data_IF_965381137172
#
_entry.id   IF_965381137172
#
_cell.length_a   1.000
_cell.length_b   1.000
_cell.length_c   1.000
_cell.angle_alpha   90.00
_cell.angle_beta   90.00
_cell.angle_gamma   90.00
#
_symmetry.space_group_name_H-M   'P 1'
#
loop_
_entity.id
_entity.type
_entity.pdbx_description
1 polymer ?
#
# COMPACT_ATOMS: atom_id res chain seq x y z
N UNK A 1 24.92 -24.02 16.05
CA UNK A 1 26.21 -23.84 16.87
C UNK A 1 26.76 -22.17 16.57
N UNK A 2 26.82 -22.03 15.15
CA UNK A 2 27.80 -20.75 14.69
C UNK A 2 27.39 -19.69 14.53
N UNK A 3 26.02 -19.43 14.27
CA UNK A 3 24.70 -18.67 14.80
C UNK A 3 25.25 -17.86 15.64
N UNK A 4 24.99 -18.69 16.60
CA UNK A 4 24.99 -17.66 17.99
C UNK A 4 26.72 -17.12 18.29
N UNK A 5 27.88 -18.00 17.69
CA UNK A 5 29.54 -17.28 18.05
C UNK A 5 29.47 -15.60 17.13
N UNK A 6 28.94 -15.98 15.90
CA UNK A 6 28.33 -14.63 14.81
C UNK A 6 27.77 -13.17 15.79
N UNK A 7 26.62 -13.74 16.52
CA UNK A 7 25.94 -13.07 17.50
C UNK A 7 26.93 -12.70 18.65
N UNK A 8 27.72 -12.93 18.80
CA UNK A 8 28.89 -13.00 19.83
C UNK A 8 28.32 -13.70 21.23
N UNK A 9 27.40 -14.60 21.02
CA UNK A 9 26.63 -16.01 21.82
C UNK A 9 26.88 -17.00 21.62
N UNK A 10 27.32 -17.38 23.28
CA UNK A 10 28.11 -19.12 23.00
C UNK A 10 27.23 -20.41 22.18
N UNK A 11 25.83 -19.49 22.18
CA UNK A 11 24.37 -20.78 20.85
C UNK A 11 23.65 -19.76 20.58
N UNK A 12 23.29 -19.90 20.05
CA UNK A 12 21.67 -19.41 18.60
C UNK A 12 20.93 -19.16 19.55
N UNK A 13 19.85 -18.11 19.83
CA UNK A 13 18.93 -18.10 20.99
C UNK A 13 17.75 -19.00 20.33
N UNK A 14 17.24 -19.86 21.26
CA UNK A 14 15.87 -20.03 21.55
C UNK A 14 14.63 -19.18 20.91
N UNK A 15 13.72 -19.47 20.29
CA UNK A 15 12.69 -18.66 19.95
C UNK A 15 11.89 -18.53 20.67
N UNK A 16 11.52 -18.96 22.03
CA UNK A 16 11.20 -18.67 22.65
C UNK A 16 11.73 -17.29 23.34
N UNK A 17 13.04 -17.24 23.57
CA UNK A 17 14.14 -16.16 24.35
C UNK A 17 13.91 -15.06 23.80
N UNK A 18 13.68 -15.27 22.00
CA UNK A 18 13.68 -13.95 21.27
C UNK A 18 12.62 -13.97 21.37
N UNK A 19 11.41 -14.43 21.39
CA UNK A 19 9.64 -13.77 21.80
C UNK A 19 9.54 -12.86 22.91
N UNK A 20 10.81 -13.89 23.53
CA UNK A 20 10.41 -13.41 25.23
C UNK A 20 11.46 -11.86 25.35
N UNK A 21 12.12 -11.44 24.85
CA UNK A 21 12.67 -10.28 24.78
C UNK A 21 11.87 -9.33 23.78
N UNK A 22 11.59 -9.59 22.04
CA UNK A 22 11.04 -8.72 21.46
C UNK A 22 9.43 -8.33 22.69
N UNK A 23 8.62 -9.43 23.43
CA UNK A 23 7.97 -8.57 24.33
C UNK A 23 8.33 -7.57 25.62
N UNK A 24 9.67 -7.54 26.38
CA UNK A 24 10.55 -6.80 26.48
C UNK A 24 10.37 -5.84 26.45
N UNK A 25 11.37 -5.58 25.21
CA UNK A 25 10.86 -4.35 24.32
C UNK A 25 9.80 -3.47 24.09
N UNK A 26 8.30 -4.57 23.64
CA UNK A 26 7.19 -4.48 23.38
C UNK A 26 6.82 -3.42 24.70
N UNK A 27 7.07 -4.02 25.81
CA UNK A 27 6.52 -3.09 26.78
C UNK A 27 6.79 -1.76 26.89
N UNK A 28 7.79 -1.14 26.63
CA UNK A 28 8.28 -0.03 27.05
C UNK A 28 7.74 1.34 25.56
N UNK A 29 6.87 0.32 24.50
CA UNK A 29 6.15 0.97 23.46
C UNK A 29 6.50 1.64 22.78
N UNK A 30 7.75 1.66 22.22
CA UNK A 30 9.07 2.39 21.68
C UNK A 30 9.01 1.89 19.97
N UNK A 31 8.28 1.18 19.51
CA UNK A 31 7.94 0.45 18.21
C UNK A 31 8.43 1.82 17.47
N UNK A 32 7.11 2.59 17.15
CA UNK A 32 7.47 3.65 16.21
C UNK A 32 8.52 5.02 16.76
N UNK A 33 9.17 4.78 17.61
CA UNK A 33 10.36 5.57 17.71
C UNK A 33 11.82 4.84 16.74
N UNK A 34 11.67 3.26 16.80
CA UNK A 34 12.62 2.39 15.96
C UNK A 34 12.05 2.71 14.89
N UNK A 35 10.95 2.60 13.83
CA UNK A 35 10.52 2.83 13.01
C UNK A 35 10.94 4.13 12.34
N UNK A 36 10.96 5.73 13.04
CA UNK A 36 11.59 6.07 12.81
C UNK A 36 13.11 7.02 12.47
N UNK A 37 13.27 6.36 13.52
CA UNK A 37 14.80 6.23 13.54
C UNK A 37 15.52 5.40 12.45
N UNK A 38 14.73 3.94 11.92
CA UNK A 38 15.47 3.45 10.98
C UNK A 38 15.09 4.32 9.45
N UNK A 39 13.94 4.34 9.35
CA UNK A 39 13.80 5.68 8.38
C UNK A 39 14.60 6.83 8.01
N UNK A 40 14.73 7.24 9.25
CA UNK A 40 16.37 8.35 9.04
C UNK A 40 17.36 7.89 8.78
N UNK A 41 17.33 6.74 9.68
CA UNK A 41 18.85 6.09 8.79
C UNK A 41 19.19 5.59 7.48
N UNK A 42 17.94 5.34 6.54
CA UNK A 42 17.44 4.88 5.27
C UNK A 42 17.82 6.12 4.79
N UNK A 43 17.43 7.41 5.49
CA UNK A 43 17.22 8.67 4.26
C UNK A 43 18.70 9.01 4.35
N UNK A 44 19.39 8.47 5.10
CA UNK A 44 21.21 9.01 5.53
C UNK A 44 21.88 8.47 4.02
N UNK A 45 21.93 7.10 4.33
CA UNK A 45 21.93 6.56 3.57
C UNK A 45 22.03 5.91 2.55
N UNK A 46 20.58 6.39 1.79
CA UNK A 46 20.02 6.79 0.55
C UNK A 46 19.13 7.82 0.07
N UNK A 47 19.84 9.02 0.05
CA UNK A 47 19.17 10.62 -0.07
C UNK A 47 18.87 10.32 -1.09
N UNK A 48 19.10 9.94 -2.50
CA UNK A 48 18.46 9.97 -3.68
C UNK A 48 17.33 9.13 -4.65
N UNK A 49 17.20 8.37 -3.43
CA UNK A 49 16.12 7.43 -3.44
C UNK A 49 14.79 7.84 -2.98
N UNK A 50 14.68 8.79 -2.13
CA UNK A 50 13.58 10.20 -1.83
C UNK A 50 12.96 10.45 -2.51
N UNK A 51 13.23 10.55 -3.57
CA UNK A 51 12.96 12.00 -4.67
C UNK A 51 11.15 11.37 -4.63
N UNK A 52 11.20 10.17 -4.45
CA UNK A 52 9.48 9.25 -4.53
C UNK A 52 9.45 8.20 -3.82
N UNK A 53 8.14 7.98 -3.28
CA UNK A 53 7.99 7.54 -1.86
C UNK A 53 6.07 6.42 -2.43
N UNK A 54 6.51 5.31 -2.35
CA UNK A 54 5.70 4.38 -2.87
C UNK A 54 5.12 3.88 -1.70
N UNK A 55 3.35 4.48 -1.50
CA UNK A 55 2.89 4.45 -0.02
C UNK A 55 1.77 2.96 -0.83
N UNK A 56 1.40 2.00 0.48
CA UNK A 56 0.35 1.51 -0.12
C UNK A 56 0.08 0.82 1.33
N UNK A 57 -1.51 0.24 1.21
CA UNK A 57 -2.07 -0.44 2.40
C UNK A 57 -1.89 -1.79 2.63
N UNK A 58 -1.29 -2.66 3.63
CA UNK A 58 -1.48 -3.76 3.81
C UNK A 58 -2.90 -4.27 5.06
N UNK A 59 -3.17 -5.10 4.48
CA UNK A 59 -4.35 -5.79 5.09
C UNK A 59 -3.75 -7.15 5.58
N UNK A 60 -3.88 -7.54 6.71
CA UNK A 60 -3.68 -9.21 7.36
C UNK A 60 -5.02 -9.72 8.14
N UNK A 61 -5.58 -10.71 7.58
CA UNK A 61 -7.07 -11.31 8.16
C UNK A 61 -6.62 -11.88 9.54
N UNK A 62 -7.16 -11.90 10.50
CA UNK A 62 -7.52 -12.57 11.70
C UNK A 62 -8.46 -13.53 11.78
N UNK A 63 -7.51 -14.69 12.20
CA UNK A 63 -8.21 -16.09 12.30
C UNK A 63 -8.78 -16.62 13.64
N UNK A 64 -8.23 -15.70 14.77
CA UNK A 64 -8.56 -15.63 15.93
C UNK A 64 -9.95 -16.00 16.17
N UNK A 65 -10.05 -15.59 17.97
CA UNK A 65 -11.35 -15.91 18.61
C UNK A 65 -11.98 -14.52 19.05
N UNK A 66 -10.60 -13.80 18.63
CA UNK A 66 -11.78 -12.37 19.18
C UNK A 66 -12.30 -11.14 18.01
N UNK A 67 -12.90 -10.89 18.58
CA UNK A 67 -13.67 -9.36 18.33
C UNK A 67 -13.60 -8.73 17.46
N UNK A 68 -12.33 -8.65 16.77
CA UNK A 68 -11.99 -7.45 16.22
C UNK A 68 -12.34 -6.89 15.34
N UNK A 69 -12.04 -5.51 15.07
CA UNK A 69 -12.90 -4.87 14.17
C UNK A 69 -12.93 -5.42 12.25
N UNK A 70 -14.02 -5.69 12.06
CA UNK A 70 -13.85 -5.92 10.18
C UNK A 70 -13.56 -5.04 9.28
N UNK A 71 -12.66 -5.22 8.36
CA UNK A 71 -12.65 -4.46 7.20
C UNK A 71 -12.55 -5.28 5.60
N UNK A 72 -12.62 -4.57 5.30
CA UNK A 72 -12.54 -5.32 3.48
C UNK A 72 -11.18 -5.44 2.86
N UNK A 73 -11.20 -7.16 2.89
CA UNK A 73 -9.63 -7.54 2.82
C UNK A 73 -10.00 -7.75 0.52
N UNK A 74 -9.34 -6.85 -0.11
CA UNK A 74 -9.29 -6.54 -1.27
C UNK A 74 -9.42 -7.99 -1.85
N UNK A 75 -8.25 -8.74 -1.59
CA UNK A 75 -7.92 -9.95 -2.31
C UNK A 75 -8.88 -11.22 -1.85
N UNK A 76 -9.46 -11.02 -1.01
CA UNK A 76 -10.61 -12.27 -0.79
C UNK A 76 -11.86 -11.79 -0.97
N UNK A 77 -12.33 -10.45 -1.31
CA UNK A 77 -14.00 -9.90 -2.12
C UNK A 77 -14.66 -9.86 -0.42
N UNK A 78 -14.38 -10.33 0.43
CA UNK A 78 -14.99 -10.08 1.81
C UNK A 78 -14.81 -9.44 3.06
N UNK A 79 -15.36 -8.64 3.56
CA UNK A 79 -15.29 -8.08 5.23
C UNK A 79 -15.09 -9.33 5.88
N UNK A 80 -14.07 -9.29 6.68
CA UNK A 80 -13.95 -10.27 7.86
C UNK A 80 -12.57 -9.43 8.89
N UNK A 81 -12.50 -9.70 10.07
CA UNK A 81 -11.97 -9.89 11.34
C UNK A 81 -10.56 -9.32 10.61
N UNK A 82 -9.90 -8.14 10.72
CA UNK A 82 -8.55 -8.33 9.71
C UNK A 82 -7.68 -6.59 10.74
N UNK A 83 -6.58 -6.56 10.53
CA UNK A 83 -5.84 -5.15 10.74
C UNK A 83 -5.00 -4.55 9.62
N UNK A 84 -4.94 -3.42 10.02
CA UNK A 84 -4.42 -2.78 8.47
C UNK A 84 -3.05 -1.77 8.63
N UNK A 85 -2.23 -2.19 7.78
CA UNK A 85 -0.95 -1.42 8.32
C UNK A 85 -0.69 -0.19 6.96
N UNK A 86 0.12 0.74 6.83
CA UNK A 86 0.25 1.91 6.05
C UNK A 86 1.85 1.53 5.90
N UNK A 87 2.35 1.04 5.09
CA UNK A 87 3.44 0.86 4.32
C UNK A 87 3.60 2.10 3.15
N UNK A 88 5.57 2.33 3.52
CA UNK A 88 6.05 3.46 2.97
C UNK A 88 7.54 2.41 2.09
N UNK A 89 7.66 2.87 1.02
CA UNK A 89 9.13 2.55 0.04
C UNK A 89 9.33 3.47 -0.79
N UNK A 90 10.82 3.27 -0.70
CA UNK A 90 11.52 4.89 -1.58
C UNK A 90 11.10 4.36 -3.01
N UNK A 91 12.20 5.11 -3.80
CA UNK A 91 11.99 4.92 -5.57
C UNK A 91 12.30 3.98 -5.78
N UNK A 92 12.63 3.18 -5.19
CA UNK A 92 13.37 1.52 -6.11
C UNK A 92 12.75 0.28 -5.09
N UNK A 93 11.31 0.70 -4.26
CA UNK A 93 10.18 0.10 -3.79
C UNK A 93 11.09 -0.81 -2.10
N UNK A 94 12.30 -0.34 -1.90
CA UNK A 94 12.64 -0.94 -0.36
C UNK A 94 12.20 -0.16 0.79
N UNK A 95 11.58 -0.89 1.60
CA UNK A 95 10.65 -0.05 2.48
C UNK A 95 11.29 0.60 3.49
N UNK A 96 10.45 1.51 4.05
CA UNK A 96 11.39 2.51 4.65
C UNK A 96 10.76 2.77 6.17
N UNK A 97 9.27 2.42 6.22
CA UNK A 97 8.37 2.76 7.29
C UNK A 97 7.13 1.85 7.07
N UNK A 98 6.89 1.55 8.32
CA UNK A 98 5.54 1.16 8.54
C UNK A 98 4.85 1.68 9.84
N UNK A 99 3.22 2.29 9.52
CA UNK A 99 2.49 2.69 10.53
C UNK A 99 1.42 1.88 10.42
N UNK A 100 0.97 1.86 11.64
CA UNK A 100 -0.35 1.13 12.14
C UNK A 100 -1.06 1.51 11.49
N UNK A 101 -2.38 0.78 11.45
CA UNK A 101 -3.55 1.64 10.31
C UNK A 101 -4.34 1.51 11.63
N UNK A 102 -5.45 2.06 11.58
CA UNK A 102 -6.42 2.92 12.50
C UNK A 102 -7.44 1.90 11.80
N UNK A 103 -8.60 1.03 12.07
CA UNK A 103 -9.38 0.32 12.20
C UNK A 103 -10.64 1.31 11.11
N UNK A 104 -10.58 0.87 10.27
CA UNK A 104 -11.70 1.17 8.92
C UNK A 104 -11.35 2.98 8.69
N UNK A 105 -10.41 2.88 8.82
CA UNK A 105 -9.26 4.21 7.94
C UNK A 105 -9.45 3.71 6.54
N UNK A 106 -9.44 5.03 5.59
CA UNK A 106 -9.12 5.24 4.65
C UNK A 106 -8.17 5.42 4.26
N UNK A 107 -7.07 4.77 3.07
CA UNK A 107 -5.91 5.07 2.93
C UNK A 107 -5.39 7.01 2.49
N UNK A 108 -6.46 7.25 1.89
CA UNK A 108 -6.68 9.06 2.30
C UNK A 108 -6.63 9.43 3.58
N UNK A 109 -7.11 9.03 4.61
CA UNK A 109 -7.29 9.30 5.98
C UNK A 109 -5.60 8.55 6.19
N UNK A 110 -5.37 7.68 6.39
CA UNK A 110 -3.69 6.86 6.91
C UNK A 110 -2.64 8.18 5.98
N UNK A 111 -2.75 8.55 4.84
CA UNK A 111 -1.96 9.39 4.03
C UNK A 111 -1.20 10.52 4.83
N UNK A 112 -3.16 10.92 4.96
CA UNK A 112 -2.75 12.67 5.98
C UNK A 112 -2.27 12.93 7.26
N UNK A 113 -2.61 11.24 8.03
CA UNK A 113 -2.05 11.12 9.42
C UNK A 113 -0.87 10.76 8.93
N UNK A 114 0.32 10.09 8.09
CA UNK A 114 1.45 9.75 8.03
C UNK A 114 2.20 10.96 7.50
N UNK A 115 1.68 11.96 7.17
CA UNK A 115 2.35 13.50 6.92
C UNK A 115 3.41 14.18 8.37
N UNK A 116 3.24 13.96 9.22
CA UNK A 116 4.26 13.76 10.01
C UNK A 116 5.67 13.19 10.14
N UNK A 117 5.57 11.85 10.15
CA UNK A 117 6.21 10.68 10.28
C UNK A 117 6.96 10.67 8.91
N UNK A 118 6.65 11.30 7.33
CA UNK A 118 6.52 11.66 6.34
C UNK A 118 7.88 12.43 6.56
N UNK A 119 7.84 13.30 6.97
CA UNK A 119 8.20 14.60 7.16
C UNK A 119 9.64 14.73 8.56
N UNK A 120 9.29 13.21 9.21
CA UNK A 120 10.46 13.31 10.41
C UNK A 120 11.75 13.04 9.68
N UNK A 121 11.77 11.85 8.13
CA UNK A 121 13.09 11.16 7.79
C UNK A 121 13.12 12.77 6.56
N UNK A 122 12.20 12.62 5.92
CA UNK A 122 12.29 13.53 4.94
C UNK A 122 13.08 14.90 5.11
N UNK A 123 12.55 15.71 6.26
CA UNK A 123 12.85 17.13 6.92
C UNK A 123 12.58 18.24 6.30
N UNK A 124 12.31 19.38 6.49
CA UNK A 124 11.78 19.91 6.39
C UNK A 124 11.51 20.88 4.68
N UNK A 125 12.57 20.82 4.37
CA UNK A 125 12.86 21.52 2.78
C UNK A 125 12.73 20.42 1.53
N UNK A 126 12.85 18.84 1.86
CA UNK A 126 13.16 18.03 0.75
C UNK A 126 11.61 17.96 0.54
N UNK A 127 11.69 17.98 -0.81
CA UNK A 127 10.23 17.45 -1.84
C UNK A 127 10.38 16.26 -2.06
N UNK A 128 9.48 15.85 -1.99
CA UNK A 128 9.16 14.05 -2.59
C UNK A 128 7.61 14.04 -3.35
N UNK A 129 7.71 12.91 -4.13
CA UNK A 129 6.39 12.96 -4.86
C UNK A 129 6.23 11.69 -4.22
N UNK A 130 4.87 11.65 -3.82
CA UNK A 130 4.34 10.28 -3.02
C UNK A 130 3.58 9.63 -4.00
N UNK A 131 3.20 8.30 -4.42
CA UNK A 131 2.90 7.91 -5.26
C UNK A 131 1.83 6.10 -4.46
N UNK A 132 0.78 6.79 -5.34
CA UNK A 132 -0.28 5.60 -4.28
C UNK A 132 -1.74 5.31 -5.13
N UNK A 133 -2.08 4.20 -4.72
CA UNK A 133 -3.80 3.66 -5.83
C UNK A 133 -4.54 4.79 -5.43
N UNK A 134 -5.51 4.24 -6.45
CA UNK A 134 -7.18 4.56 -5.63
C UNK A 134 -7.58 4.97 -4.71
N UNK A 135 -7.15 3.70 -4.02
CA UNK A 135 -7.64 3.90 -2.64
C UNK A 135 -7.26 4.64 -1.56
N UNK A 136 -6.12 6.43 -1.96
CA UNK A 136 -5.98 6.52 -1.61
C UNK A 136 -6.62 8.72 -2.53
N UNK A 137 -7.60 8.13 -3.35
CA UNK A 137 -8.19 9.01 -4.09
C UNK A 137 -8.96 9.92 -2.93
N UNK A 138 -8.46 11.02 -2.63
CA UNK A 138 -9.46 12.10 -2.33
C UNK A 138 -8.74 13.28 -2.19
N UNK A 139 -9.51 14.84 -2.85
CA UNK A 139 -9.07 16.30 -3.10
C UNK A 139 -8.35 16.39 -1.92
N UNK A 140 -9.20 16.31 -1.33
CA UNK A 140 -9.02 16.89 0.67
C UNK A 140 -7.44 16.38 0.93
N UNK A 141 -7.34 15.01 0.54
CA UNK A 141 -5.87 14.45 0.90
C UNK A 141 -4.66 15.24 0.18
N UNK A 142 -5.16 15.06 -1.36
CA UNK A 142 -4.03 15.57 -2.43
C UNK A 142 -3.72 16.79 -1.81
N UNK A 143 -4.52 18.13 -1.19
CA UNK A 143 -4.24 19.69 -0.86
C UNK A 143 -3.63 19.83 0.28
N UNK A 144 -4.07 18.56 1.43
CA UNK A 144 -2.61 18.51 2.67
C UNK A 144 -1.55 17.80 2.07
N UNK A 145 -1.22 16.82 1.20
CA UNK A 145 0.33 16.38 1.10
C UNK A 145 1.15 17.49 0.33
N UNK A 146 0.32 18.31 -0.52
CA UNK A 146 0.45 19.49 -1.07
C UNK A 146 1.16 20.74 -0.50
N UNK A 147 0.25 21.32 0.85
CA UNK A 147 0.19 21.78 1.68
C UNK A 147 1.84 21.44 2.44
N UNK A 148 1.52 20.13 2.82
CA UNK A 148 2.91 19.49 3.60
C UNK A 148 3.91 19.98 2.82
N UNK A 149 4.21 20.31 1.46
CA UNK A 149 5.37 20.40 0.16
C UNK A 149 5.20 19.34 -0.56
N UNK A 150 4.57 18.34 -0.41
CA UNK A 150 4.95 17.06 -0.63
C UNK A 150 4.24 17.20 -2.45
N UNK A 151 4.67 16.03 -3.36
CA UNK A 151 3.95 15.97 -4.69
C UNK A 151 2.61 15.24 -4.30
N UNK A 152 2.04 14.77 -5.05
CA UNK A 152 0.79 13.56 -6.00
C UNK A 152 1.22 13.03 -6.72
N UNK A 153 1.03 11.51 -6.73
CA UNK A 153 1.05 10.82 -7.99
C UNK A 153 0.01 9.72 -8.24
N UNK A 154 -0.84 9.97 -8.55
CA UNK A 154 -1.95 8.26 -8.08
C UNK A 154 -2.92 8.18 -9.96
N UNK A 155 -3.45 6.99 -9.51
CA UNK A 155 -4.72 6.71 -11.04
C UNK A 155 -5.67 8.17 -10.51
N UNK A 156 -6.17 8.37 -11.80
CA UNK A 156 -7.72 8.94 -11.91
C UNK A 156 -8.72 8.44 -11.48
N UNK A 157 -9.52 8.24 -10.76
CA UNK A 157 -10.61 7.79 -10.18
C UNK A 157 -11.98 7.58 -10.99
N UNK A 158 -12.95 7.11 -11.42
CA UNK A 158 -13.53 7.30 -12.91
C UNK A 158 -14.97 8.07 -11.49
N UNK A 159 -15.81 8.59 -12.18
CA UNK A 159 -16.03 8.61 -13.72
C UNK A 159 -15.13 9.85 -14.24
N UNK A 160 -14.87 9.37 -15.63
CA UNK A 160 -13.78 10.69 -16.27
C UNK A 160 -13.62 10.42 -17.79
N UNK A 161 -14.14 11.42 -18.70
CA UNK A 161 -14.48 11.26 -20.13
C UNK A 161 -13.43 11.12 -20.74
N UNK A 162 -13.45 10.21 -21.82
CA UNK A 162 -12.37 9.97 -23.15
C UNK A 162 -11.48 11.02 -23.43
N UNK A 163 -10.21 11.19 -23.91
CA UNK A 163 -10.06 12.25 -24.23
C UNK A 163 -10.11 11.43 -25.96
N UNK A 164 -9.91 12.64 -26.96
CA UNK A 164 -10.33 12.32 -28.38
C UNK A 164 -8.57 11.75 -28.85
N UNK A 165 -8.84 11.08 -29.93
CA UNK A 165 -7.73 10.53 -30.25
C UNK A 165 -6.21 11.63 -30.54
N UNK A 166 -6.83 12.85 -31.53
CA UNK A 166 -5.74 13.74 -31.69
C UNK A 166 -5.36 14.26 -30.60
N UNK A 167 -5.70 13.83 -29.20
CA UNK A 167 -5.09 14.55 -27.90
C UNK A 167 -3.48 13.83 -27.54
N UNK A 168 -3.37 13.07 -28.31
CA UNK A 168 -2.54 11.80 -27.95
C UNK A 168 -1.41 11.85 -28.50
N UNK A 169 0.14 11.74 -28.53
CA UNK A 169 1.04 12.03 -28.82
C UNK A 169 2.20 10.62 -28.58
N UNK A 170 3.01 10.20 -29.64
CA UNK A 170 3.72 9.24 -29.41
C UNK A 170 5.32 9.59 -28.81
N UNK A 171 5.68 9.02 -27.69
CA UNK A 171 6.42 9.85 -27.36
C UNK A 171 7.47 8.56 -26.99
N UNK A 172 8.82 8.70 -27.54
CA UNK A 172 9.68 8.39 -27.25
C UNK A 172 10.99 8.41 -26.06
N UNK A 173 11.10 7.76 -24.81
CA UNK A 173 12.14 8.06 -23.81
C UNK A 173 12.68 7.08 -23.19
N UNK A 174 13.79 7.18 -22.61
CA UNK A 174 14.98 6.42 -22.34
C UNK A 174 14.58 6.42 -20.59
N UNK A 175 14.33 5.56 -20.16
CA UNK A 175 14.18 5.41 -18.52
C UNK A 175 15.19 5.50 -17.47
N UNK A 176 15.38 5.37 -16.45
CA UNK A 176 16.32 5.93 -15.17
C UNK A 176 17.13 4.31 -15.44
N UNK A 177 16.20 3.51 -16.13
CA UNK A 177 16.85 2.10 -15.78
C UNK A 177 17.83 1.77 -17.36
N UNK A 178 17.79 2.66 -18.19
CA UNK A 178 18.63 2.49 -19.24
C UNK A 178 17.44 2.04 -20.64
N UNK A 179 16.51 1.62 -19.95
CA UNK A 179 16.07 0.90 -21.07
C UNK A 179 14.77 1.72 -22.38
N UNK A 180 14.90 1.85 -23.49
CA UNK A 180 13.78 2.51 -24.40
C UNK A 180 12.37 2.17 -23.97
N UNK A 181 11.27 3.23 -23.55
CA UNK A 181 10.09 3.09 -23.50
C UNK A 181 9.30 3.93 -25.33
N UNK A 182 8.54 3.12 -25.16
CA UNK A 182 7.68 4.32 -26.48
C UNK A 182 6.20 4.07 -26.00
N UNK A 183 5.57 4.95 -25.60
CA UNK A 183 4.34 6.13 -24.93
C UNK A 183 3.50 6.55 -26.05
N UNK A 184 2.01 6.62 -25.48
CA UNK A 184 1.36 7.04 -26.36
C UNK A 184 0.74 7.75 -25.55
N UNK A 185 1.17 9.27 -25.23
CA UNK A 185 0.41 9.84 -24.05
C UNK A 185 -0.54 11.13 -24.32
N UNK A 186 -1.32 11.93 -23.72
CA UNK A 186 -1.92 12.89 -23.63
C UNK A 186 -1.53 13.52 -22.56
N UNK A 187 -1.13 15.02 -22.30
CA UNK A 187 -1.24 15.79 -20.87
C UNK A 187 -2.07 17.03 -21.03
N UNK A 188 -2.43 17.08 -20.13
CA UNK A 188 -3.51 18.76 -19.46
C UNK A 188 -3.90 18.56 -18.26
N UNK A 189 -4.06 19.91 -18.11
CA UNK A 189 -4.48 20.22 -16.69
C UNK A 189 -5.60 19.95 -16.63
N UNK A 190 -6.59 19.74 -14.76
CA UNK A 190 -7.35 19.83 -14.10
C UNK A 190 -7.91 19.97 -12.85
N UNK A 191 -8.63 20.84 -13.13
CA UNK A 191 -9.26 21.26 -12.17
C UNK A 191 -10.15 20.51 -11.20
N UNK A 192 -9.96 20.03 -10.32
CA UNK A 192 -10.75 18.99 -8.81
C UNK A 192 -11.77 19.64 -7.94
N UNK A 193 -13.20 19.04 -8.36
CA UNK A 193 -13.31 20.36 -7.01
C UNK A 193 -12.87 19.28 -5.45
N UNK A 194 -12.59 20.68 -4.10
CA UNK A 194 -12.71 20.25 -3.61
C UNK A 194 -14.18 20.40 -2.21
N UNK A 195 -14.40 19.85 -1.47
CA UNK A 195 -15.95 19.95 -0.46
C UNK A 195 -15.71 21.11 0.24
N UNK A 196 -16.48 22.08 0.18
CA UNK A 196 -16.53 23.17 1.11
C UNK A 196 -16.28 24.72 -0.37
N UNK A 197 -15.94 24.62 -1.43
CA UNK A 197 -15.94 25.22 -2.44
C UNK A 197 -14.63 25.71 -2.60
N UNK A 198 -13.95 26.21 -3.91
CA UNK A 198 -13.06 25.92 -4.61
C UNK A 198 -12.47 24.69 -5.50
N UNK A 199 -11.12 24.84 -6.37
CA UNK A 199 -10.79 23.86 -7.22
C UNK A 199 -9.52 23.65 -7.09
N UNK A 200 -8.92 22.55 -6.89
CA UNK A 200 -7.43 21.55 -6.58
C UNK A 200 -6.87 21.65 -7.97
N UNK A 201 -6.09 22.38 -8.79
CA UNK A 201 -5.45 22.70 -9.68
C UNK A 201 -4.35 21.64 -10.09
N UNK A 202 -4.35 20.24 -10.50
CA UNK A 202 -3.70 19.40 -10.97
C UNK A 202 -3.56 18.86 -12.68
N UNK A 203 -2.30 17.77 -13.02
CA UNK A 203 -1.58 17.88 -13.72
C UNK A 203 -2.47 16.60 -14.26
N UNK A 204 -3.12 15.99 -15.63
CA UNK A 204 -3.36 14.90 -16.07
C UNK A 204 -2.76 14.53 -17.08
N UNK A 205 -1.64 13.08 -16.79
CA UNK A 205 -0.92 12.47 -18.01
C UNK A 205 -2.08 11.35 -18.03
N UNK A 206 -2.62 10.79 -19.12
CA UNK A 206 -3.16 9.75 -19.67
C UNK A 206 -2.30 9.29 -20.92
N UNK A 207 -2.01 7.55 -20.24
CA UNK A 207 -1.39 6.90 -21.06
C UNK A 207 -2.43 6.32 -21.97
N UNK A 208 -2.49 5.64 -23.73
CA UNK A 208 -3.44 4.84 -24.26
C UNK A 208 -2.06 3.75 -24.20
N UNK A 209 -3.23 2.72 -24.15
CA UNK A 209 -3.00 1.32 -24.38
C UNK A 209 -2.98 0.65 -26.04
N UNK A 210 -2.29 0.10 -26.50
CA UNK A 210 -2.29 -0.63 -27.83
C UNK A 210 -3.68 -0.95 -28.29
N UNK A 211 -4.55 -1.28 -27.09
CA UNK A 211 -6.26 -2.21 -27.86
C UNK A 211 -7.34 -0.79 -26.62
N UNK A 212 -6.53 0.65 -27.27
CA UNK A 212 -7.30 1.73 -27.15
C UNK A 212 -7.64 2.38 -25.78
N UNK A 213 -6.83 1.94 -24.65
CA UNK A 213 -7.38 2.00 -23.17
C UNK A 213 -6.74 2.92 -22.62
N UNK A 214 -7.48 3.76 -22.01
CA UNK A 214 -7.22 5.70 -21.63
C UNK A 214 -6.78 4.97 -20.16
N UNK A 215 -5.88 5.32 -19.78
CA UNK A 215 -5.28 5.80 -18.29
C UNK A 215 -4.95 6.40 -17.41
N UNK A 216 -5.66 7.19 -17.23
CA UNK A 216 -5.40 8.78 -17.05
C UNK A 216 -4.74 8.79 -15.30
N UNK A 217 -3.43 9.39 -14.99
CA UNK A 217 -2.86 9.27 -14.04
C UNK A 217 -2.74 11.30 -13.78
N UNK A 218 -2.79 11.37 -12.57
CA UNK A 218 -2.82 12.89 -11.62
C UNK A 218 -1.84 12.94 -11.40
N UNK A 219 -0.99 13.98 -11.16
CA UNK A 219 0.35 14.46 -10.42
C UNK A 219 0.18 16.02 -10.32
N UNK A 220 0.29 16.41 -8.87
CA UNK A 220 0.98 17.90 -8.81
C UNK A 220 2.41 18.47 -9.05
N UNK A 221 3.06 17.31 -9.43
CA UNK A 221 4.29 17.51 -9.91
C UNK A 221 4.71 17.71 -11.49
N UNK A 222 4.53 19.38 -11.69
CA UNK A 222 4.49 19.73 -13.17
C UNK A 222 6.29 19.72 -13.71
N UNK A 223 7.37 19.60 -12.94
CA UNK A 223 8.58 19.84 -13.40
C UNK A 223 8.19 18.27 -13.85
N UNK A 224 8.12 16.95 -13.99
CA UNK A 224 8.06 15.66 -13.99
C UNK A 224 7.82 15.33 -15.91
N UNK A 225 8.62 15.23 -16.50
CA UNK A 225 8.26 14.70 -17.72
C UNK A 225 7.42 13.54 -18.15
N UNK A 226 5.92 13.73 -19.09
CA UNK A 226 4.96 13.27 -19.12
C UNK A 226 5.55 11.36 -19.05
N UNK A 227 6.27 11.13 -19.38
CA UNK A 227 6.70 9.91 -19.79
C UNK A 227 7.39 9.58 -18.47
N UNK A 228 7.54 10.18 -17.71
CA UNK A 228 8.52 10.12 -15.91
C UNK A 228 7.09 9.34 -15.38
N UNK A 229 6.05 10.55 -14.95
CA UNK A 229 5.00 10.23 -14.87
C UNK A 229 4.55 8.93 -14.75
N UNK A 230 3.99 8.00 -16.03
CA UNK A 230 3.78 6.87 -16.46
C UNK A 230 4.79 6.04 -15.85
N UNK A 231 6.07 5.93 -16.24
CA UNK A 231 6.92 5.22 -15.58
C UNK A 231 6.70 5.07 -14.35
N UNK A 232 6.88 6.31 -13.44
CA UNK A 232 6.81 6.41 -11.87
C UNK A 232 5.84 5.74 -11.37
N UNK A 233 4.54 5.82 -11.84
CA UNK A 233 3.72 5.65 -11.66
C UNK A 233 2.94 3.63 -12.17
N UNK A 234 3.90 3.13 -12.77
CA UNK A 234 3.68 1.54 -13.25
C UNK A 234 5.08 1.25 -11.93
N UNK A 235 6.02 1.95 -11.55
CA UNK A 235 6.98 1.46 -10.75
C UNK A 235 6.28 0.81 -9.32
N UNK A 236 5.02 0.94 -8.86
CA UNK A 236 4.32 0.92 -8.03
C UNK A 236 4.36 -0.70 -7.51
N UNK A 237 4.46 -1.41 -8.69
CA UNK A 237 4.97 -2.74 -8.37
C UNK A 237 6.07 -3.34 -7.69
N UNK A 238 6.74 -2.41 -8.05
CA UNK A 238 7.89 -3.12 -7.09
C UNK A 238 8.08 -3.32 -5.24
N UNK A 239 6.74 -1.94 -4.86
CA UNK A 239 6.63 -2.48 -3.29
C UNK A 239 5.50 -3.83 -3.38
N UNK A 240 4.34 -3.59 -4.62
CA UNK A 240 3.57 -5.23 -4.24
C UNK A 240 4.86 -6.28 -4.50
N UNK A 241 6.03 -6.26 -5.09
CA UNK A 241 7.21 -7.57 -4.91
C UNK A 241 7.50 -7.48 -4.15
N UNK A 242 7.82 -6.57 -3.11
CA UNK A 242 8.28 -6.73 -1.55
C UNK A 242 7.10 -7.55 -0.68
N UNK A 243 6.23 -6.93 -0.30
CA UNK A 243 5.01 -7.45 0.18
C UNK A 243 4.84 -9.34 0.02
N UNK A 244 5.10 -9.57 -1.71
CA UNK A 244 5.07 -11.10 -2.34
C UNK A 244 6.16 -11.44 -1.61
N UNK A 245 7.72 -10.85 -1.67
CA UNK A 245 9.10 -11.66 -1.11
C UNK A 245 8.59 -11.41 0.57
N UNK A 246 8.12 -10.71 1.24
CA UNK A 246 8.27 -10.76 2.51
C UNK A 246 7.08 -11.64 3.50
N UNK A 247 6.08 -12.22 2.52
CA UNK A 247 5.25 -13.30 2.78
C UNK A 247 5.75 -14.64 2.81
N UNK A 248 6.93 -14.57 2.23
CA UNK A 248 7.20 -16.24 1.57
C UNK A 248 8.50 -15.84 2.33
N UNK A 249 8.89 -15.44 2.44
CA UNK A 249 11.08 -15.18 3.27
C UNK A 249 10.79 -15.00 4.62
N UNK A 250 9.36 -13.92 5.17
CA UNK A 250 10.05 -13.31 6.13
C UNK A 250 8.45 -13.01 6.98
N UNK A 251 7.70 -14.20 6.91
CA UNK A 251 5.92 -13.89 7.77
C UNK A 251 5.41 -12.98 7.60
N UNK A 252 5.22 -12.04 6.79
CA UNK A 252 4.73 -10.46 6.57
C UNK A 252 3.43 -10.82 7.46
N UNK A 253 2.38 -11.84 6.86
CA UNK A 253 0.87 -11.99 7.51
C UNK A 253 1.22 -12.84 8.58
N UNK A 254 1.87 -12.93 9.51
CA UNK A 254 2.00 -13.35 10.75
C UNK A 254 1.68 -12.09 11.69
N UNK A 255 0.86 -12.43 12.79
CA UNK A 255 0.16 -11.62 13.89
C UNK A 255 1.73 -11.41 14.99
N UNK A 256 2.54 -11.90 14.86
CA UNK A 256 3.77 -11.86 15.93
C UNK A 256 3.15 -11.50 17.25
N UNK A 257 2.11 -11.05 17.66
CA UNK A 257 1.37 -11.15 19.17
C UNK A 257 -0.19 -11.04 19.15
N UNK A 258 -1.02 -11.59 20.17
CA UNK A 258 -1.95 -12.42 20.17
C UNK A 258 -2.63 -11.11 21.06
N UNK A 259 -1.93 -10.09 22.07
CA UNK A 259 -2.31 -9.23 23.09
C UNK A 259 -3.07 -8.62 22.24
N UNK A 260 -4.06 -7.89 23.12
CA UNK A 260 -5.04 -7.31 22.53
C UNK A 260 -5.53 -6.20 23.68
N UNK A 261 -5.70 -4.97 23.38
CA UNK A 261 -6.13 -3.43 24.33
C UNK A 261 -7.62 -2.86 23.92
N UNK A 262 -8.07 -2.35 25.06
CA UNK A 262 -9.57 -1.58 24.49
C UNK A 262 -9.19 -0.69 23.65
N UNK A 263 -10.39 -0.68 22.52
CA UNK A 263 -10.36 0.10 21.46
C UNK A 263 -10.82 1.31 22.09
N UNK A 264 -10.52 2.71 20.87
CA UNK A 264 -11.38 4.34 21.87
C UNK A 264 -12.81 4.14 21.75
N UNK A 265 -13.65 4.26 22.63
CA UNK A 265 -15.13 4.27 22.71
C UNK A 265 -15.69 4.98 21.76
N UNK A 266 -14.62 6.41 22.19
CA UNK A 266 -15.34 8.13 21.02
C UNK A 266 -14.81 7.89 19.61
N UNK A 267 -14.00 6.59 19.22
CA UNK A 267 -13.73 6.76 18.02
C UNK A 267 -14.90 6.62 16.86
N UNK A 268 -14.83 7.32 15.75
CA UNK A 268 -15.95 8.03 15.03
C UNK A 268 -15.87 6.68 13.75
N UNK A 269 -17.15 6.05 14.00
CA UNK A 269 -17.20 4.45 13.54
C UNK A 269 -18.79 4.57 12.28
N UNK A 270 -18.44 4.23 10.97
CA UNK A 270 -19.71 4.13 9.83
C UNK A 270 -20.92 3.68 10.30
N UNK A 271 -21.67 4.44 10.86
CA UNK A 271 -22.86 3.96 12.13
C UNK A 271 -23.88 3.20 10.58
N UNK A 272 -24.43 1.82 11.55
CA UNK A 272 -25.14 0.45 10.65
C UNK A 272 -26.52 1.05 10.37
N UNK A 273 -26.93 2.04 11.07
CA UNK A 273 -28.27 2.69 10.77
C UNK A 273 -28.19 3.86 9.40
N UNK A 274 -27.26 4.61 9.39
CA UNK A 274 -27.22 5.38 7.67
C UNK A 274 -27.19 4.24 6.73
N UNK A 275 -26.46 3.33 6.52
CA UNK A 275 -26.30 1.82 6.09
C UNK A 275 -27.76 1.53 5.78
N UNK A 276 -28.87 1.03 6.57
CA UNK A 276 -30.14 0.69 6.44
C UNK A 276 -30.71 2.02 6.02
N UNK A 277 -30.78 3.30 6.40
CA UNK A 277 -31.48 4.27 5.92
C UNK A 277 -31.34 4.17 4.04
N UNK A 278 -30.37 4.56 3.49
CA UNK A 278 -29.16 4.61 2.60
C UNK A 278 -30.23 2.97 1.83
N UNK A 279 -30.10 2.12 2.24
CA UNK A 279 -30.71 0.73 1.96
C UNK A 279 -32.34 0.85 0.81
N UNK A 280 -32.92 1.72 2.15
CA UNK A 280 -34.86 2.05 2.30
C UNK A 280 -34.72 3.23 1.51
N UNK A 281 -33.66 3.92 1.32
CA UNK A 281 -33.97 5.24 0.01
C UNK A 281 -33.72 4.33 -1.23
N UNK A 282 -32.43 3.76 -1.48
CA UNK A 282 -32.62 2.60 -2.80
C UNK A 282 -33.56 1.67 -3.03
N UNK A 283 -34.17 1.08 -2.36
CA UNK A 283 -35.60 0.47 -2.64
C UNK A 283 -36.85 1.52 -2.80
N UNK A 284 -36.78 2.81 -2.18
CA UNK A 284 -38.16 3.07 -2.48
C UNK A 284 -37.79 3.98 -3.87
N UNK A 285 -36.24 3.84 -4.51
CA UNK A 285 -36.08 4.57 -5.81
C UNK A 285 -37.05 3.61 -6.81
N UNK A 286 -36.11 2.21 -6.26
CA UNK A 286 -36.88 1.20 -7.07
C UNK A 286 -38.58 1.02 -7.40
N UNK A 287 -38.86 1.05 -5.78
CA UNK A 287 -40.67 1.28 -6.19
C UNK A 287 -41.20 1.96 -7.08
N UNK A 288 -40.55 3.38 -6.80
CA UNK A 288 -40.95 4.50 -7.50
C UNK A 288 -40.52 4.25 -9.04
N UNK A 289 -39.72 3.50 -9.64
CA UNK A 289 -39.32 3.65 -11.05
C UNK A 289 -40.47 2.37 -11.42
N UNK A 290 -40.84 1.49 -10.89
CA UNK A 290 -41.63 0.60 -10.99
C UNK A 290 -42.92 1.12 -10.82
N UNK A 291 -43.25 1.76 -10.05
CA UNK A 291 -44.87 2.51 -10.35
C UNK A 291 -44.78 3.35 -11.38
N UNK A 292 -44.03 3.91 -12.19
CA UNK A 292 -43.64 5.02 -12.95
C UNK A 292 -43.78 3.64 -14.38
N UNK A 293 -43.19 3.14 -14.58
CA UNK A 293 -43.65 1.83 -15.65
C UNK A 293 -45.16 1.58 -15.68
N UNK A 294 -45.19 0.65 -14.36
CA UNK A 294 -46.89 0.63 -13.94
C UNK A 294 -47.59 1.87 -15.12
N UNK A 295 -47.87 2.84 -14.70
CA UNK A 295 -48.56 4.27 -14.72
C UNK A 295 -48.37 4.50 -15.98
N UNK A 296 -47.39 3.86 -16.96
CA UNK A 296 -46.75 4.46 -18.45
C UNK A 296 -47.65 3.27 -19.77
N UNK A 297 -47.11 1.89 -19.00
CA UNK A 297 -47.93 0.78 -19.42
C UNK A 297 -49.73 0.88 -19.55
N UNK A 298 -50.42 1.57 -18.35
CA UNK A 298 -51.67 1.89 -18.20
C UNK A 298 -52.31 3.24 -19.23
N UNK A 299 -51.26 4.04 -19.38
CA UNK A 299 -51.52 5.14 -20.45
C UNK A 299 -51.32 4.76 -21.85
N UNK A 300 -50.49 3.46 -22.09
CA UNK A 300 -50.32 3.26 -23.44
C UNK A 300 -51.83 2.16 -23.79
N UNK A 301 -51.95 1.39 -23.10
CA UNK A 301 -53.40 0.45 -23.08
C UNK A 301 -54.01 1.11 -23.20
N UNK A 302 -54.35 2.46 -22.40
CA UNK A 302 -55.67 3.30 -22.79
C UNK A 302 -55.74 4.20 -23.99
N UNK A 303 -54.36 4.27 -24.20
CA UNK A 303 -54.50 5.16 -25.79
C UNK A 303 -54.24 4.25 -26.92
N UNK A 304 -53.93 2.78 -26.52
CA UNK A 304 -54.42 1.86 -27.98
C UNK A 304 -55.51 1.57 -27.65
N UNK A 305 -56.60 1.39 -26.39
CA UNK A 305 -58.19 1.02 -26.38
C UNK A 305 -58.66 2.36 -27.49
N UNK A 306 -58.38 3.16 -26.95
CA UNK A 306 -58.87 4.46 -27.61
C UNK A 306 -58.97 4.56 -29.17
N UNK A 307 -57.59 4.33 -29.64
CA UNK A 307 -57.51 4.12 -31.07
C UNK A 307 -58.24 2.93 -32.08
N UNK A 308 -58.95 2.21 -30.93
CA UNK A 308 -59.31 1.00 -31.86
C UNK A 308 -60.82 1.68 -32.34
N UNK A 309 -60.87 1.16 -33.71
CA UNK A 309 -62.25 1.32 -34.68
C UNK A 309 -63.66 1.14 -33.31
N UNK A 310 -64.63 2.28 -34.05
CA UNK A 310 -66.12 2.21 -32.98
C UNK A 310 -65.68 3.03 -31.73
N UNK A 311 -64.53 3.22 -31.38
CA UNK A 311 -64.58 3.73 -29.93
C UNK A 311 -64.46 5.48 -30.53
N UNK A 312 -65.49 6.45 -29.49
CA UNK A 312 -65.63 7.41 -29.70
C UNK A 312 -66.17 7.92 -28.01
N UNK A 313 -64.64 8.22 -27.81
CA UNK A 313 -64.89 8.45 -26.31
C UNK A 313 -62.97 8.99 -25.65
N UNK A 314 -63.55 9.91 -24.52
CA UNK A 314 -62.26 9.48 -24.05
C UNK A 314 -61.81 8.58 -23.26
N UNK A 315 -60.32 8.46 -23.71
CA UNK A 315 -59.69 7.17 -22.82
C UNK A 315 -59.93 7.49 -21.28
N UNK A 316 -60.69 6.68 -20.26
CA UNK A 316 -60.41 7.00 -18.87
C UNK A 316 -59.34 5.67 -18.56
N UNK A 317 -58.10 6.37 -18.12
CA UNK A 317 -57.17 5.81 -17.33
C UNK A 317 -57.50 5.33 -15.78
N UNK A 318 -57.05 4.16 -16.02
CA UNK A 318 -57.24 3.85 -13.81
C UNK A 318 -56.80 4.97 -13.15
N UNK A 319 -57.30 5.18 -11.83
CA UNK A 319 -56.37 6.23 -11.27
C UNK A 319 -55.62 5.21 -10.73
N UNK A 320 -55.63 3.83 -10.10
CA UNK A 320 -54.89 3.33 -9.35
C UNK A 320 -53.22 3.06 -9.84
N UNK A 321 -52.97 2.91 -10.78
CA UNK A 321 -51.21 3.59 -11.50
C UNK A 321 -50.67 4.89 -10.82
N UNK A 322 -51.50 5.95 -10.80
CA UNK A 322 -51.32 7.51 -10.40
C UNK A 322 -51.32 7.18 -9.18
N UNK A 323 -52.48 6.55 -8.16
CA UNK A 323 -52.08 6.89 -7.02
C UNK A 323 -50.40 6.14 -6.66
N UNK A 324 -50.58 5.15 -6.78
CA UNK A 324 -49.40 4.39 -6.50
C UNK A 324 -48.06 4.60 -7.04
N UNK A 325 -47.97 6.04 -7.97
CA UNK A 325 -46.83 6.60 -8.39
C UNK A 325 -46.66 8.12 -6.79
N UNK A 326 -48.08 8.59 -6.79
CA UNK A 326 -47.80 9.10 -5.40
C UNK A 326 -47.31 8.61 -4.51
N UNK A 327 -48.07 7.59 -4.08
CA UNK A 327 -47.70 6.83 -2.93
C UNK A 327 -45.91 6.48 -2.71
N UNK A 328 -45.25 6.36 -4.06
CA UNK A 328 -44.00 5.64 -3.99
C UNK A 328 -43.41 7.04 -4.15
N UNK A 329 -43.54 8.44 -4.57
CA UNK A 329 -43.00 9.53 -4.36
C UNK A 329 -42.77 10.21 -2.94
N UNK A 330 -44.24 9.56 -2.04
CA UNK A 330 -44.18 10.45 -0.52
C UNK A 330 -43.17 9.09 0.23
N UNK A 331 -42.87 8.28 -0.14
CA UNK A 331 -42.25 7.38 0.72
C UNK A 331 -40.84 7.24 0.27
N UNK A 332 -40.52 7.86 -0.90
CA UNK A 332 -38.93 7.80 -1.21
C UNK A 332 -38.42 9.37 -0.31
N UNK A 333 -39.55 10.30 -0.54
CA UNK A 333 -39.51 11.54 0.08
C UNK A 333 -39.35 11.52 1.64
N UNK A 334 -39.30 10.29 2.35
CA UNK A 334 -39.50 9.97 3.82
C UNK A 334 -38.53 9.43 4.22
N UNK A 335 -38.27 8.20 3.55
CA UNK A 335 -36.70 7.46 3.33
C UNK A 335 -35.70 8.17 3.21
N UNK A 336 -35.74 9.70 2.15
CA UNK A 336 -34.51 10.59 1.87
C UNK A 336 -34.15 11.49 3.71
N UNK A 337 -35.76 11.93 3.38
CA UNK A 337 -35.67 12.23 5.11
C UNK A 337 -35.19 12.08 6.23
N UNK A 338 -35.29 10.84 6.30
CA UNK A 338 -35.11 9.88 7.70
C UNK A 338 -33.86 9.52 7.07
N UNK A 339 -33.11 8.93 6.12
CA UNK A 339 -31.16 9.07 5.53
C UNK A 339 -30.99 10.39 6.05
N UNK A 340 -31.38 11.36 5.63
CA UNK A 340 -30.12 12.93 6.07
C UNK A 340 -30.35 13.50 7.29
N UNK A 341 -31.58 12.80 8.17
CA UNK A 341 -31.32 12.72 9.77
C UNK A 341 -30.77 12.02 10.03
N UNK A 342 -30.35 11.01 10.07
CA UNK A 342 -29.35 10.12 10.55
C UNK A 342 -27.74 10.36 10.28
N UNK A 343 -27.11 10.20 11.56
CA UNK A 343 -25.26 10.48 11.02
C UNK A 343 -24.80 9.54 10.91
N UNK A 344 -23.93 10.01 9.59
CA UNK A 344 -22.90 8.93 9.00
C UNK A 344 -21.51 8.33 9.75
N UNK A 345 -21.63 8.78 10.89
CA UNK A 345 -20.92 8.20 12.12
C UNK A 345 -21.22 8.49 13.09
N UNK A 346 -21.00 7.68 14.19
CA UNK A 346 -21.52 7.80 15.44
C UNK A 346 -20.02 7.05 16.38
N UNK A 347 -20.17 7.23 17.88
CA UNK A 347 -19.06 6.79 18.62
C UNK A 347 -19.25 4.80 18.40
N UNK A 348 -17.62 4.45 18.20
CA UNK A 348 -17.77 3.25 18.36
C UNK A 348 -18.18 2.39 19.49
N UNK A 349 -18.69 3.21 21.01
CA UNK A 349 -19.12 2.51 22.52
C UNK A 349 -20.73 2.57 22.04
N UNK A 350 -21.09 3.31 21.33
CA UNK A 350 -22.69 3.33 20.81
C UNK A 350 -22.94 1.72 20.05
N UNK A 351 -22.08 1.56 18.71
CA UNK A 351 -22.32 0.40 17.49
C UNK A 351 -21.50 -0.90 18.50
N UNK A 352 -20.34 -0.93 18.96
CA UNK A 352 -19.75 -1.91 19.84
C UNK A 352 -19.21 -1.92 21.11
N UNK A 353 -20.08 -1.73 22.03
CA UNK A 353 -19.63 -1.69 23.68
C UNK A 353 -18.28 -2.57 23.65
N UNK A 354 -17.68 -2.62 24.37
CA UNK A 354 -16.06 -3.25 24.84
C UNK A 354 -15.57 -3.55 23.41
N UNK A 355 -15.37 -2.96 22.47
CA UNK A 355 -14.48 -2.97 21.02
C UNK A 355 -13.23 -3.63 21.51
N UNK A 356 -12.64 -4.43 21.00
CA UNK A 356 -10.68 -4.38 21.35
C UNK A 356 -10.25 -4.14 20.23
N UNK A 357 -8.66 -4.16 19.98
CA UNK A 357 -7.59 -3.94 19.28
C UNK A 357 -6.52 -4.93 19.56
N UNK A 358 -5.73 -5.20 18.59
CA UNK A 358 -4.77 -5.92 18.41
C UNK A 358 -3.63 -4.88 19.12
N UNK A 359 -3.30 -5.31 19.98
CA UNK A 359 -1.50 -4.67 20.47
C UNK A 359 -0.11 -5.13 19.13
N UNK A 360 -0.19 -3.33 18.52
CA UNK A 360 0.46 -3.52 17.59
C UNK A 360 2.34 -3.35 17.55
N UNK A 361 2.48 -3.36 18.87
CA UNK A 361 3.59 -3.14 19.25
C UNK A 361 4.73 -4.03 19.05
N UNK A 362 4.32 -4.99 19.58
CA UNK A 362 5.33 -6.21 19.48
C UNK A 362 5.48 -6.51 17.51
N UNK A 363 4.46 -6.47 16.30
CA UNK A 363 4.21 -5.90 15.24
C UNK A 363 5.44 -4.99 14.59
N UNK A 364 5.26 -4.01 15.18
CA UNK A 364 6.30 -2.85 14.90
C UNK A 364 7.70 -3.14 14.86
N UNK A 365 8.05 -3.79 15.99
CA UNK A 365 9.54 -3.74 16.46
C UNK A 365 9.79 -5.24 15.29
N UNK A 366 8.74 -6.23 14.94
CA UNK A 366 8.87 -7.28 14.31
C UNK A 366 9.15 -6.62 12.67
N UNK A 367 8.42 -5.69 12.58
CA UNK A 367 8.56 -4.93 10.86
C UNK A 367 10.08 -4.44 10.68
N UNK A 368 10.12 -3.75 11.90
CA UNK A 368 11.28 -2.85 12.20
C UNK A 368 12.96 -4.19 11.77
N UNK A 369 12.73 -5.49 12.25
CA UNK A 369 13.38 -6.65 11.80
C UNK A 369 13.49 -6.75 10.46
N UNK A 370 12.10 -6.90 10.03
CA UNK A 370 11.83 -7.63 8.33
C UNK A 370 12.19 -6.68 7.59
N UNK A 371 11.93 -5.39 7.59
CA UNK A 371 12.71 -4.07 6.79
C UNK A 371 13.98 -4.17 6.87
N UNK A 372 14.98 -4.13 7.96
CA UNK A 372 16.33 -4.35 8.12
C UNK A 372 16.70 -5.32 7.29
N UNK A 373 16.76 -6.88 7.19
CA UNK A 373 16.65 -7.99 6.81
C UNK A 373 16.59 -7.37 5.23
N UNK A 374 15.76 -7.19 4.87
CA UNK A 374 15.45 -7.04 3.32
C UNK A 374 16.33 -5.70 2.65
N UNK A 375 16.26 -4.71 3.42
CA UNK A 375 17.36 -3.68 2.80
C UNK A 375 18.93 -3.97 2.52
N UNK A 376 18.86 -4.96 4.14
CA UNK A 376 20.51 -5.66 3.54
C UNK A 376 20.39 -6.71 3.03
N UNK A 377 19.41 -7.43 2.30
CA UNK A 377 19.49 -8.49 1.36
C UNK A 377 19.75 -7.82 -0.13
N UNK A 378 18.73 -6.49 0.06
CA UNK A 378 19.05 -5.85 -1.63
C UNK A 378 20.20 -4.73 -1.49
N UNK A 379 20.86 -4.05 -0.62
CA UNK A 379 22.24 -3.90 -0.83
C UNK A 379 23.28 -4.85 -0.91
N UNK A 380 23.24 -6.29 -0.55
CA UNK A 380 23.88 -7.56 -0.96
C UNK A 380 23.90 -7.67 -2.66
N UNK A 381 22.57 -7.03 -2.83
CA UNK A 381 22.22 -7.67 -4.21
C UNK A 381 22.43 -6.72 -5.22
N UNK A 382 22.68 -5.67 -4.78
CA UNK A 382 22.68 -4.65 -5.52
C UNK A 382 24.61 -4.63 -5.79
N UNK A 383 25.34 -4.96 -4.31
CA UNK A 383 26.86 -5.24 -4.63
C UNK A 383 27.04 -6.50 -5.68
N UNK A 384 26.22 -7.54 -5.67
CA UNK A 384 26.94 -8.50 -6.34
C UNK A 384 26.46 -8.76 -7.77
N UNK A 385 25.53 -7.27 -8.28
CA UNK A 385 24.96 -7.40 -9.43
C UNK A 385 26.04 -7.01 -10.34
N UNK A 386 26.68 -6.49 -10.24
CA UNK A 386 28.07 -5.83 -11.55
C UNK A 386 29.21 -7.74 -11.32
N UNK A 387 28.81 -8.22 -10.57
CA UNK A 387 30.08 -9.43 -10.25
C UNK A 387 28.93 -11.02 -10.89
N UNK A 388 27.94 -10.69 -11.21
CA UNK A 388 26.69 -11.77 -11.46
C UNK A 388 25.97 -11.84 -12.40
N UNK A 389 25.92 -12.09 -13.74
CA UNK A 389 25.50 -11.58 -15.23
C UNK A 389 23.43 -12.51 -14.48
N UNK A 390 23.49 -13.05 -13.74
CA UNK A 390 21.87 -13.00 -13.48
C UNK A 390 21.61 -12.35 -12.19
N UNK A 391 21.91 -11.98 -12.02
CA UNK A 391 21.78 -11.37 -10.97
C UNK A 391 20.40 -10.89 -10.39
N UNK A 392 20.03 -9.94 -11.62
CA UNK A 392 18.11 -9.27 -11.44
C UNK A 392 17.27 -10.56 -11.45
N UNK A 393 17.71 -11.91 -11.51
CA UNK A 393 16.52 -12.83 -11.25
C UNK A 393 16.88 -13.84 -10.23
N UNK A 394 18.61 -14.55 -10.23
CA UNK A 394 19.43 -14.80 -9.12
C UNK A 394 19.77 -14.36 -8.24
N UNK A 395 20.43 -13.31 -7.89
CA UNK A 395 21.17 -12.46 -6.70
C UNK A 395 20.63 -12.95 -5.47
N UNK A 396 19.22 -12.88 -5.54
CA UNK A 396 18.51 -12.94 -3.66
C UNK A 396 18.64 -14.33 -3.67
N UNK A 397 18.42 -15.62 -4.59
CA UNK A 397 18.30 -16.86 -4.35
C UNK A 397 19.93 -17.52 -4.05
N UNK A 398 21.12 -16.65 -4.78
CA UNK A 398 22.66 -16.69 -4.33
C UNK A 398 23.16 -16.12 -3.09
N UNK A 399 22.60 -15.14 -2.70
CA UNK A 399 22.31 -14.54 -1.35
C UNK A 399 21.72 -15.29 -0.24
N UNK A 400 20.74 -16.35 -0.10
CA UNK A 400 20.38 -17.03 0.71
C UNK A 400 20.78 -18.50 0.67
N UNK A 401 21.42 -18.90 -0.21
CA UNK A 401 22.77 -19.90 -0.59
C UNK A 401 23.76 -19.44 0.03
N UNK A 402 24.48 -18.16 -0.18
CA UNK A 402 25.30 -18.17 0.69
C UNK A 402 25.29 -18.07 2.20
N UNK A 403 23.88 -17.60 2.86
CA UNK A 403 23.79 -16.88 4.50
C UNK A 403 23.63 -19.05 5.14
N UNK A 404 23.49 -20.12 4.03
CA UNK A 404 23.70 -21.44 4.58
C UNK A 404 24.89 -21.88 4.10
N UNK A 405 25.70 -21.01 3.44
CA UNK A 405 27.08 -22.03 3.63
C UNK A 405 27.81 -22.40 4.50
N UNK A 406 28.60 -23.56 5.15
CA UNK A 406 29.32 -23.87 6.15
C UNK A 406 30.48 -22.89 5.86
N UNK A 407 30.74 -22.68 7.05
CA UNK A 407 32.42 -21.73 7.54
C UNK A 407 33.16 -21.83 8.62
N UNK A 408 34.00 -21.08 8.56
CA UNK A 408 34.57 -21.14 9.64
C UNK A 408 34.65 -19.25 10.08
N UNK A 409 34.71 -19.04 11.26
CA UNK A 409 34.66 -18.22 12.05
C UNK A 409 35.67 -18.52 13.19
N UNK A 410 36.56 -17.39 13.36
CA UNK A 410 37.96 -17.14 14.21
C UNK A 410 37.97 -15.69 14.63
N UNK A 411 38.79 -15.04 15.18
CA UNK A 411 39.73 -13.70 15.70
C UNK A 411 40.94 -14.12 15.74
N UNK A 412 41.23 -13.37 14.83
CA UNK A 412 43.29 -12.75 15.04
C UNK A 412 43.19 -11.89 14.70
N UNK A 413 44.15 -11.21 15.27
CA UNK A 413 44.89 -9.42 14.89
C UNK A 413 44.49 -8.75 15.11
N UNK A 414 42.94 -9.12 15.36
CA UNK A 414 42.02 -7.75 15.91
C UNK A 414 41.01 -7.84 15.00
N UNK A 415 40.74 -8.77 14.15
CA UNK A 415 39.52 -8.58 13.31
C UNK A 415 38.89 -10.25 13.17
N UNK A 416 38.22 -10.37 13.19
CA UNK A 416 36.86 -11.35 13.01
C UNK A 416 36.50 -11.70 11.62
N UNK A 417 37.17 -13.16 11.14
CA UNK A 417 37.18 -14.00 9.92
C UNK A 417 36.01 -14.90 9.88
N UNK A 418 35.16 -14.30 8.85
CA UNK A 418 34.41 -15.52 8.20
C UNK A 418 34.72 -15.73 6.59
N UNK A 419 35.09 -17.38 6.97
CA UNK A 419 35.78 -18.23 5.88
C UNK A 419 34.63 -18.61 5.44
N UNK A 420 33.70 -18.85 4.21
CA UNK A 420 32.35 -19.04 3.56
C UNK A 420 33.30 -20.54 3.20
N UNK A 421 32.91 -21.50 2.77
CA UNK A 421 32.81 -22.86 1.78
C UNK A 421 32.49 -22.32 0.86
N UNK A 422 32.78 -22.75 -0.73
CA UNK A 422 32.54 -22.98 -1.58
C UNK A 422 31.62 -23.10 -1.91
N UNK A 423 30.48 -22.33 -2.92
CA UNK A 423 29.20 -22.81 -3.45
C UNK A 423 29.83 -23.77 -4.76
N UNK A 424 28.71 -24.98 -4.86
CA UNK A 424 29.17 -25.99 -6.35
C UNK A 424 29.35 -25.15 -7.52
N UNK A 425 28.93 -24.45 -7.69
CA UNK A 425 28.78 -23.93 -9.29
C UNK A 425 29.89 -22.14 -9.38
N UNK A 426 31.00 -22.61 -9.95
CA UNK A 426 32.12 -21.60 -10.02
C UNK A 426 31.84 -20.44 -10.68
N UNK A 427 30.98 -20.14 -11.38
CA UNK A 427 29.99 -18.99 -11.53
C UNK A 427 29.54 -18.12 -10.13
N UNK A 428 29.20 -18.66 -9.63
CA UNK A 428 28.67 -18.49 -7.74
C UNK A 428 29.61 -17.84 -6.88
N UNK A 429 30.86 -18.80 -7.01
CA UNK A 429 31.83 -18.97 -6.52
C UNK A 429 32.67 -17.45 -6.75
N UNK A 430 32.60 -17.23 -7.86
CA UNK A 430 33.67 -16.01 -8.45
C UNK A 430 32.80 -14.92 -7.82
N UNK A 431 31.39 -14.69 -7.81
CA UNK A 431 30.52 -13.55 -7.22
C UNK A 431 30.38 -13.24 -5.86
N UNK A 432 30.43 -14.58 -5.27
CA UNK A 432 30.37 -14.26 -4.07
C UNK A 432 31.86 -13.73 -3.18
N UNK A 433 33.01 -14.13 -4.00
CA UNK A 433 34.24 -13.89 -3.75
C UNK A 433 34.07 -12.31 -3.83
N UNK A 434 34.08 -11.65 -4.90
CA UNK A 434 33.70 -10.32 -5.74
C UNK A 434 33.22 -9.76 -4.45
N UNK A 435 31.60 -10.26 -3.83
CA UNK A 435 30.96 -9.69 -2.50
C UNK A 435 31.52 -9.62 -1.76
N UNK A 436 32.30 -10.74 -1.19
CA UNK A 436 33.77 -10.62 -0.06
C UNK A 436 34.64 -9.78 -0.02
N UNK A 437 35.09 -9.76 -1.19
CA UNK A 437 36.20 -8.70 -1.23
C UNK A 437 35.24 -7.03 -1.20
N UNK A 438 34.83 -6.70 -1.51
CA UNK A 438 33.42 -5.84 -1.37
C UNK A 438 33.01 -5.24 0.28
N UNK A 439 32.70 -6.41 0.93
CA UNK A 439 32.36 -6.28 2.19
C UNK A 439 33.64 -5.90 3.21
N UNK A 440 34.57 -7.27 2.81
CA UNK A 440 35.84 -6.83 3.38
C UNK A 440 36.89 -4.86 3.43
N UNK A 441 36.32 -4.39 2.24
CA UNK A 441 36.72 -3.58 1.95
C UNK A 441 35.89 -2.17 2.51
N UNK A 442 34.94 -2.86 2.84
CA UNK A 442 34.06 -1.52 3.95
C UNK A 442 34.26 -1.03 5.36
N UNK A 443 35.72 -2.10 5.94
CA UNK A 443 36.26 -1.68 6.90
C UNK A 443 35.14 -1.86 8.51
N UNK A 444 34.04 -2.74 7.98
CA UNK A 444 32.82 -2.75 8.87
C UNK A 444 32.99 -3.09 10.35
N UNK A 445 33.21 -2.72 11.26
CA UNK A 445 33.35 -3.31 12.65
C UNK A 445 32.11 -4.26 13.43
N UNK A 446 32.89 -5.45 13.65
CA UNK A 446 31.66 -5.72 14.64
C UNK A 446 31.01 -5.12 15.53
N UNK A 447 29.83 -5.11 15.90
CA UNK A 447 29.22 -4.23 16.77
C UNK A 447 29.40 -4.31 18.16
N UNK A 448 29.74 -3.41 19.21
CA UNK A 448 29.66 -3.43 20.33
C UNK A 448 31.40 -3.90 20.61
N UNK A 449 32.38 -3.74 19.62
CA UNK A 449 34.09 -4.35 19.52
C UNK A 449 34.81 -3.48 18.85
N UNK A 450 36.06 -3.46 18.45
CA UNK A 450 37.12 -3.27 17.83
C UNK A 450 37.69 -4.18 16.85
N UNK A 451 36.45 -5.04 16.70
CA UNK A 451 36.74 -5.96 15.80
C UNK A 451 36.77 -5.56 13.90
N UNK A 452 37.53 -5.31 13.61
CA UNK A 452 37.01 -5.39 11.59
C UNK A 452 36.12 -6.90 11.06
N UNK A 453 35.50 -6.86 10.53
CA UNK A 453 34.92 -7.64 10.21
C UNK A 453 35.59 -8.10 8.60
N UNK A 454 36.16 -9.13 8.61
CA UNK A 454 36.81 -9.72 7.13
C UNK A 454 36.28 -10.98 6.72
N UNK A 455 35.87 -10.69 5.39
CA UNK A 455 34.37 -11.94 4.51
C UNK A 455 35.68 -12.76 3.33
N UNK A 456 35.92 -13.82 3.30
CA UNK A 456 36.38 -14.91 2.47
C UNK A 456 35.81 -16.08 2.03
N UNK A 457 35.59 -16.31 0.80
CA UNK A 457 35.53 -17.65 0.57
C UNK A 457 36.72 -18.89 0.24
N UNK A 458 36.62 -19.93 0.78
CA UNK A 458 37.81 -20.81 0.51
C UNK A 458 37.61 -21.42 -1.00
N UNK A 459 39.70 -21.47 -1.00
CA UNK A 459 39.31 -21.82 -2.12
C UNK A 459 38.74 -23.46 -2.35
N UNK A 460 38.38 -23.98 -3.58
CA UNK A 460 37.98 -25.11 -4.09
C UNK A 460 39.54 -25.62 -4.13
N UNK A 461 39.46 -27.13 -3.12
CA UNK A 461 40.26 -27.87 -3.61
C UNK A 461 40.08 -28.49 -4.82
N UNK A 462 41.55 -28.50 -6.06
CA UNK A 462 41.43 -28.81 -7.48
C UNK A 462 40.93 -29.88 -7.55
N UNK A 463 40.01 -30.35 -7.95
CA UNK A 463 39.62 -31.36 -8.37
C UNK A 463 40.48 -32.69 -9.00
N UNK A 464 40.37 -33.07 -8.17
CA UNK A 464 42.05 -34.71 -8.24
C UNK A 464 41.06 -35.70 -9.27
#
# INVERSE_FOLDING_TARGET
ADLGRVLGLDRAPEVKTIRRKLGELAAHRRGAEVQAALAIAHAHARPDALGFLHIDGHTRVYTGKKDLPKMHVGRLHLATHATSETWVADADGDPILVIGGKPGASLAGELVDAIPDLRSFLGPRRTATVIFDRGGWSPVCFQALIDAGLHVLTYRKAPYDQLPENAFRTITWTGPDGKRYRYRLADQSLDLPLDGGGTLRMRQVTKQTDDGVQIPILTSNTRLAASAVVWRMAGRWRQEGYFKYARTHFALDALDAYTDQPDDPARMVPNPAKKTARNTVARARTHLASANADLADAINDAVTEAGRPGHHGTALVNPKPSQGVSAATDQLADAVAASRATPSHVPLGQVRPGARLLDEETKLLTHAIRMSAYNAETTLARMIAPHYARAEHEGRALLREAFTLPGDIYITDGQLHVNLDPATAPRRNRALNALCKELTATETTYPGTDLTITYTVKDQPDPS
#
